data_IF_656204430622
#
_entry.id   IF_656204430622
#
_cell.length_a   1.000
_cell.length_b   1.000
_cell.length_c   1.000
_cell.angle_alpha   90.00
_cell.angle_beta   90.00
_cell.angle_gamma   90.00
#
_symmetry.space_group_name_H-M   'P 1'
#
loop_
_entity.id
_entity.type
_entity.pdbx_description
1 polymer ?
#
# COMPACT_ATOMS: atom_id res chain seq x y z
N UNK A 1 -15.54 1.48 -7.60
CA UNK A 1 -15.60 0.83 -6.68
C UNK A 1 -15.45 -0.79 -6.98
N UNK A 2 -13.77 -0.94 -7.19
CA UNK A 2 -13.08 -2.65 -6.58
C UNK A 2 -11.61 -2.59 -6.14
N UNK A 3 -12.09 -2.08 -4.92
CA UNK A 3 -10.38 -2.47 -3.84
C UNK A 3 -10.52 -3.67 -3.63
N UNK A 4 -9.94 -4.51 -4.66
CA UNK A 4 -9.40 -5.92 -4.13
C UNK A 4 -7.82 -5.89 -3.93
N UNK A 5 -7.33 -4.80 -3.82
CA UNK A 5 -5.94 -4.96 -3.64
C UNK A 5 -5.37 -4.28 -2.55
N UNK A 6 -5.64 -4.33 -1.67
CA UNK A 6 -5.34 -4.23 0.05
C UNK A 6 -4.14 -5.57 0.50
N UNK A 7 -3.23 -5.46 1.35
CA UNK A 7 -3.03 -6.55 1.86
C UNK A 7 -3.91 -7.41 3.28
N UNK A 8 -4.95 -7.46 2.18
CA UNK A 8 -6.51 -8.35 2.88
C UNK A 8 -7.06 -9.29 2.04
N UNK A 9 -6.82 -11.10 2.07
CA UNK A 9 -7.89 -11.93 2.35
C UNK A 9 -7.87 -13.42 2.71
N UNK A 10 -8.16 -13.15 3.56
CA UNK A 10 -9.05 -14.61 3.90
C UNK A 10 -10.00 -14.50 4.66
N UNK A 11 -11.31 -15.31 4.24
CA UNK A 11 -12.58 -15.40 4.78
C UNK A 11 -12.85 -15.67 6.01
N UNK A 12 -12.32 -14.48 6.93
CA UNK A 12 -12.40 -14.56 8.49
C UNK A 12 -13.38 -12.93 9.16
N UNK A 13 -14.35 -13.50 9.20
CA UNK A 13 -15.47 -12.67 9.68
C UNK A 13 -14.79 -11.74 10.64
N UNK A 14 -14.32 -12.65 11.70
CA UNK A 14 -13.71 -11.71 12.88
C UNK A 14 -12.47 -11.79 13.26
N UNK A 15 -11.75 -12.06 12.49
CA UNK A 15 -10.55 -12.76 12.63
C UNK A 15 -9.60 -12.45 11.52
N UNK A 16 -9.43 -11.82 10.38
CA UNK A 16 -8.89 -11.61 8.86
C UNK A 16 -7.56 -11.61 8.94
N UNK A 17 -7.09 -13.14 8.13
CA UNK A 17 -5.72 -13.29 7.93
C UNK A 17 -5.19 -12.02 6.41
N UNK A 18 -3.93 -11.36 7.13
CA UNK A 18 -3.73 -10.27 6.30
C UNK A 18 -2.54 -11.20 5.00
N UNK A 19 -2.40 -10.75 3.97
CA UNK A 19 -1.91 -10.84 2.55
C UNK A 19 -0.76 -10.40 2.82
N UNK A 20 0.64 -10.48 3.03
CA UNK A 20 1.21 -9.58 3.45
C UNK A 20 2.53 -8.99 1.55
N UNK A 21 1.88 -9.91 0.34
CA UNK A 21 2.63 -9.87 -0.56
C UNK A 21 3.30 -8.28 -0.86
N UNK A 22 4.05 -7.41 -1.65
CA UNK A 22 4.00 -6.49 -1.91
C UNK A 22 3.66 -6.60 -3.57
N UNK A 23 3.22 -5.43 -4.50
CA UNK A 23 2.99 -5.58 -5.79
C UNK A 23 4.12 -6.25 -7.14
N UNK A 24 5.19 -6.32 -6.39
CA UNK A 24 6.57 -7.15 -7.09
C UNK A 24 7.30 -7.99 -6.22
N UNK A 25 6.82 -8.14 -4.80
CA UNK A 25 7.73 -9.31 -3.73
C UNK A 25 6.62 -9.97 -2.82
N UNK A 26 7.25 -11.21 -3.13
CA UNK A 26 5.95 -12.30 -1.95
C UNK A 26 6.43 -12.18 -0.78
N UNK A 27 7.61 -11.86 -0.13
CA UNK A 27 7.72 -11.28 1.16
C UNK A 27 7.90 -9.95 1.60
N UNK A 28 6.63 -9.54 1.92
CA UNK A 28 6.36 -8.27 2.57
C UNK A 28 7.27 -7.41 3.20
N UNK A 29 7.49 -6.38 2.71
CA UNK A 29 8.55 -5.03 3.33
C UNK A 29 7.74 -4.31 4.01
N UNK A 30 8.29 -3.35 5.32
CA UNK A 30 7.48 -2.66 6.13
C UNK A 30 6.35 -1.35 5.73
N UNK A 31 7.83 -0.75 4.48
CA UNK A 31 7.44 0.31 3.95
C UNK A 31 5.97 0.38 3.01
N UNK A 32 6.49 -0.65 1.91
CA UNK A 32 5.32 -1.13 0.75
C UNK A 32 3.68 -1.46 1.78
N UNK A 33 4.38 -2.19 3.10
CA UNK A 33 3.09 -2.93 3.69
C UNK A 33 2.23 -1.48 4.90
N UNK A 34 3.31 -0.70 5.25
CA UNK A 34 2.55 0.57 5.92
C UNK A 34 1.85 1.57 4.52
N UNK A 35 2.40 1.44 3.32
CA UNK A 35 1.44 1.99 2.47
C UNK A 35 -0.23 1.25 2.50
N UNK A 36 0.27 0.02 2.14
CA UNK A 36 -1.02 -0.51 2.13
C UNK A 36 -2.12 -0.83 3.42
N UNK A 37 -1.64 -0.34 4.39
CA UNK A 37 -2.09 -0.59 5.89
C UNK A 37 -3.33 1.14 6.01
N UNK A 38 -1.84 2.07 5.72
CA UNK A 38 -2.22 3.47 6.07
C UNK A 38 -2.97 4.35 4.91
N UNK A 39 -3.28 3.90 3.79
CA UNK A 39 -3.77 4.19 2.53
C UNK A 39 -4.24 3.51 1.41
N UNK A 40 -4.40 2.03 2.03
CA UNK A 40 -5.26 1.51 1.23
C UNK A 40 -5.32 1.10 -0.14
N UNK A 41 -3.58 0.85 -0.49
CA UNK A 41 -3.39 0.55 -1.63
C UNK A 41 -2.18 -0.38 -1.65
N UNK A 42 -1.80 -1.36 -2.22
CA UNK A 42 -0.33 -2.17 -2.28
C UNK A 42 0.84 -1.10 -3.13
N UNK A 43 1.79 -1.15 -2.80
CA UNK A 43 3.19 -0.29 -3.11
C UNK A 43 4.00 -1.69 -3.92
N UNK A 44 5.11 -1.13 -4.60
CA UNK A 44 6.00 -1.64 -4.86
C UNK A 44 7.23 -1.70 -3.89
N UNK A 45 8.26 -3.11 -3.85
CA UNK A 45 8.93 -3.18 -2.81
C UNK A 45 10.04 -1.77 -2.55
N UNK A 46 10.05 -1.79 -1.18
CA UNK A 46 10.97 -0.14 -1.11
C UNK A 46 10.28 1.24 -1.70
N UNK A 47 8.98 0.85 -1.68
CA UNK A 47 8.54 2.43 -1.84
C UNK A 47 7.51 2.61 -0.72
N UNK A 48 6.81 4.07 -0.24
CA UNK A 48 5.81 4.40 0.62
C UNK A 48 5.45 5.92 0.63
N UNK A 49 3.99 4.91 0.57
CA UNK A 49 2.96 6.81 0.30
C UNK A 49 3.04 7.00 -1.15
N UNK A 50 3.56 5.65 -1.77
CA UNK A 50 3.19 5.88 -3.50
C UNK A 50 2.62 4.50 -4.06
N UNK A 51 1.81 4.50 -4.81
CA UNK A 51 1.20 3.42 -5.49
C UNK A 51 2.20 2.51 -6.53
N UNK A 52 1.82 1.45 -6.85
CA UNK A 52 2.86 0.33 -7.99
C UNK A 52 3.04 0.99 -9.06
N UNK A 53 2.66 2.37 -9.63
CA UNK A 53 3.65 2.66 -10.62
C UNK A 53 5.01 3.24 -9.97
N UNK A 54 4.71 3.71 -8.97
CA UNK A 54 6.47 4.31 -8.66
C UNK A 54 7.48 2.96 -8.65
N UNK A 55 8.46 3.88 -8.86
CA UNK A 55 10.16 2.70 -8.86
C UNK A 55 10.64 2.88 -7.94
N UNK A 56 11.55 1.73 -7.37
CA UNK A 56 12.67 1.72 -6.63
C UNK A 56 13.43 2.50 -7.08
N UNK A 57 14.33 3.66 -6.63
CA UNK A 57 15.48 3.92 -7.18
C UNK A 57 15.43 5.37 -8.07
N UNK A 58 14.12 5.50 -8.20
CA UNK A 58 13.86 6.07 -9.58
C UNK A 58 12.59 8.00 -9.12
N UNK A 59 13.36 8.58 -8.64
CA UNK A 59 12.62 9.83 -7.91
C UNK A 59 11.42 10.29 -8.67
N UNK A 60 12.00 9.94 -10.07
CA UNK A 60 10.67 10.96 -10.57
C UNK A 60 9.51 10.25 -11.38
N UNK A 61 9.62 8.94 -10.73
CA UNK A 61 7.94 8.04 -10.39
C UNK A 61 7.61 8.59 -9.36
N UNK A 62 7.72 9.40 -8.15
CA UNK A 62 7.10 9.56 -7.07
C UNK A 62 6.48 10.42 -7.35
N UNK A 63 6.32 11.31 -8.77
CA UNK A 63 5.45 12.68 -8.98
C UNK A 63 4.05 12.45 -8.61
N UNK A 64 3.82 11.32 -9.87
CA UNK A 64 2.46 10.95 -10.35
C UNK A 64 1.64 9.59 -9.44
N UNK A 65 2.66 9.52 -8.50
CA UNK A 65 1.79 8.07 -7.89
C UNK A 65 1.72 8.29 -6.36
N UNK A 66 1.82 9.44 -5.86
CA UNK A 66 1.61 9.74 -4.42
C UNK A 66 0.37 9.63 -3.85
N UNK A 67 0.10 8.88 -2.80
CA UNK A 67 -1.62 8.55 -2.47
C UNK A 67 -1.72 9.11 -0.84
N UNK A 68 -2.71 9.55 -0.91
CA UNK A 68 -3.06 10.00 0.61
C UNK A 68 -3.49 9.13 1.73
N UNK A 69 -2.86 9.23 2.99
CA UNK A 69 -3.06 8.06 4.12
C UNK A 69 -4.07 8.60 4.93
N UNK A 70 -4.43 7.73 5.59
CA UNK A 70 -6.07 8.14 6.67
C UNK A 70 -5.03 9.02 7.28
N UNK A 71 -4.12 9.28 7.89
CA UNK A 71 -3.23 10.45 8.57
C UNK A 71 -3.89 11.71 7.79
N UNK A 72 -3.24 11.54 6.65
CA UNK A 72 -3.77 13.15 5.65
C UNK A 72 -5.25 13.30 5.86
N UNK A 73 -5.80 12.49 5.52
CA UNK A 73 -7.47 12.68 5.58
C UNK A 73 -7.80 12.95 7.22
N UNK A 74 -7.09 12.60 8.10
CA UNK A 74 -7.74 13.07 9.59
C UNK A 74 -7.33 14.46 9.97
N UNK A 75 -6.10 14.58 9.25
CA UNK A 75 -5.76 16.48 9.26
C UNK A 75 -6.51 18.06 8.74
N UNK A 76 -7.13 17.04 7.53
CA UNK A 76 -7.99 17.61 6.53
C UNK A 76 -8.89 17.75 7.63
N UNK A 77 -9.55 17.51 8.15
CA UNK A 77 -10.88 17.83 9.23
C UNK A 77 -10.57 18.51 10.30
#
# INVERSE_FOLDING_TARGET
MNAKHVCLNNNLYYYPLLQTYNMDAQVGESSACATALLSGVKANYETVGLDSSAKFDNCFSSNTSRVPSIIDWAQER
#
